data_IF_544864500337
#
_entry.id   IF_544864500337
#
_cell.length_a   1.000
_cell.length_b   1.000
_cell.length_c   1.000
_cell.angle_alpha   90.00
_cell.angle_beta   90.00
_cell.angle_gamma   90.00
#
_symmetry.space_group_name_H-M   'P 1'
#
loop_
_entity.id
_entity.type
_entity.pdbx_description
1 polymer ?
#
# COMPACT_ATOMS: atom_id res chain seq x y z
N UNK A 1 -8.97 28.76 -11.51
CA UNK A 1 -9.20 27.61 -12.46
C UNK A 1 -9.96 26.61 -10.92
N UNK A 2 -10.67 26.30 -11.24
CA UNK A 2 -11.05 25.01 -10.38
C UNK A 2 -10.98 23.56 -11.19
N UNK A 3 -10.20 23.14 -11.10
CA UNK A 3 -10.40 21.39 -11.77
C UNK A 3 -11.67 20.51 -11.44
N UNK A 4 -12.02 20.62 -12.54
CA UNK A 4 -13.29 19.24 -12.13
C UNK A 4 -13.02 17.85 -11.13
N UNK A 5 -13.70 18.02 -9.91
CA UNK A 5 -13.56 16.60 -9.13
C UNK A 5 -13.35 15.43 -9.67
N UNK A 6 -12.52 14.74 -8.91
CA UNK A 6 -11.64 13.63 -9.74
C UNK A 6 -11.58 12.46 -8.40
N UNK A 7 -12.14 11.21 -8.85
CA UNK A 7 -12.29 10.16 -7.83
C UNK A 7 -10.47 9.20 -7.73
N UNK A 8 -10.13 9.23 -6.57
CA UNK A 8 -8.67 8.73 -6.24
C UNK A 8 -9.47 7.63 -5.29
N UNK A 9 -8.50 6.32 -5.54
CA UNK A 9 -8.59 4.89 -4.36
C UNK A 9 -7.40 5.11 -3.88
N UNK A 10 -7.57 4.36 -2.56
CA UNK A 10 -6.52 3.68 -2.02
C UNK A 10 -6.77 2.60 -1.53
N UNK A 11 -5.92 1.81 -1.51
CA UNK A 11 -6.04 -0.01 -1.43
C UNK A 11 -5.14 -0.09 0.10
N UNK A 12 -5.52 -0.42 0.83
CA UNK A 12 -5.44 0.04 2.97
C UNK A 12 -5.79 -0.85 3.11
N UNK A 13 -5.38 -1.20 4.89
CA UNK A 13 -5.83 -2.08 5.31
C UNK A 13 -7.06 -1.44 5.85
N UNK A 14 -7.92 -2.60 6.88
CA UNK A 14 -9.21 -2.22 7.06
C UNK A 14 -9.08 -0.76 8.07
N UNK A 15 -10.12 0.31 7.76
CA UNK A 15 -10.18 1.56 7.79
C UNK A 15 -10.21 1.62 9.51
N UNK A 16 -10.58 0.95 10.53
CA UNK A 16 -10.80 0.99 11.81
C UNK A 16 -9.23 0.98 12.77
N UNK A 17 -8.12 0.21 11.75
CA UNK A 17 -7.05 -0.28 12.34
C UNK A 17 -5.95 0.93 11.75
N UNK A 18 -6.31 2.09 10.83
CA UNK A 18 -5.69 2.95 10.75
C UNK A 18 -5.54 4.31 11.77
N UNK A 19 -4.22 4.23 12.54
CA UNK A 19 -4.31 5.12 13.20
C UNK A 19 -3.80 6.79 12.85
N UNK A 20 -5.10 7.75 12.29
CA UNK A 20 -5.21 8.85 11.88
C UNK A 20 -3.74 9.83 12.27
N UNK A 21 -3.59 10.14 13.72
CA UNK A 21 -2.51 10.97 13.92
C UNK A 21 -0.91 10.78 13.01
N UNK A 22 -0.80 9.73 12.68
CA UNK A 22 0.58 9.47 12.52
C UNK A 22 0.68 8.72 11.17
N UNK A 23 -0.67 8.00 10.35
CA UNK A 23 -1.04 7.40 8.95
C UNK A 23 -0.65 8.59 7.92
N UNK A 24 0.09 7.66 7.34
CA UNK A 24 0.39 9.15 6.22
C UNK A 24 -0.19 8.57 4.83
N UNK A 25 -1.03 7.45 4.80
CA UNK A 25 -2.31 7.43 4.05
C UNK A 25 -3.43 7.81 4.02
N UNK A 26 -3.34 8.47 5.77
CA UNK A 26 -4.82 9.28 6.55
C UNK A 26 -4.22 10.64 5.60
N UNK A 27 -3.27 11.09 6.18
CA UNK A 27 -2.33 12.23 5.65
C UNK A 27 -2.42 12.55 3.99
N UNK A 28 -2.34 11.49 2.98
CA UNK A 28 -2.47 11.36 1.37
C UNK A 28 -4.41 11.67 1.20
N UNK A 29 -4.99 11.25 2.24
CA UNK A 29 -6.57 11.28 1.55
C UNK A 29 -7.25 12.28 2.05
N UNK A 30 -6.87 12.78 3.16
CA UNK A 30 -7.05 14.18 3.86
C UNK A 30 -6.62 15.59 2.61
N UNK A 31 -5.00 15.01 2.04
CA UNK A 31 -5.33 16.66 1.18
C UNK A 31 -5.48 16.12 -0.22
N UNK A 32 -6.21 15.23 -0.70
CA UNK A 32 -7.09 14.54 -1.88
C UNK A 32 -8.46 15.50 -1.76
N UNK A 33 -8.87 15.62 -0.74
CA UNK A 33 -10.56 15.73 0.10
C UNK A 33 -10.14 17.35 0.03
N UNK A 34 -8.83 17.91 0.55
CA UNK A 34 -9.03 19.23 0.76
C UNK A 34 -8.82 20.10 -0.32
N UNK A 35 -8.56 19.22 -1.83
CA UNK A 35 -8.43 19.78 -2.72
C UNK A 35 -9.56 19.81 -3.50
N UNK A 36 -10.50 19.25 -3.21
CA UNK A 36 -12.20 18.95 -3.46
C UNK A 36 -12.40 17.68 -4.28
N UNK A 37 -11.41 16.51 -4.82
CA UNK A 37 -11.28 15.25 -5.11
C UNK A 37 -11.90 14.73 -3.81
N UNK A 38 -13.02 13.73 -4.92
CA UNK A 38 -13.09 12.27 -3.89
C UNK A 38 -12.57 11.62 -3.62
N UNK A 39 -13.24 11.04 -2.31
CA UNK A 39 -11.44 9.82 -1.70
C UNK A 39 -12.73 8.40 -1.27
N UNK A 40 -12.31 6.99 -1.78
CA UNK A 40 -12.50 6.13 -1.96
C UNK A 40 -11.32 5.13 -1.24
N UNK A 41 -11.85 4.10 -0.37
CA UNK A 41 -11.12 3.03 0.19
C UNK A 41 -11.38 2.25 -0.68
N UNK A 42 -10.46 1.03 -0.70
CA UNK A 42 -10.58 0.05 -0.91
C UNK A 42 -9.69 -1.09 -0.09
N UNK A 43 -10.45 -2.60 0.59
CA UNK A 43 -9.60 -3.11 0.94
C UNK A 43 -9.11 -4.35 0.03
N UNK A 44 -8.23 -5.27 0.34
CA UNK A 44 -7.57 -6.14 -0.84
C UNK A 44 -8.36 -6.57 -0.89
N UNK A 45 -9.30 -7.34 -0.11
CA UNK A 45 -10.05 -8.78 -0.46
C UNK A 45 -11.35 -7.96 -1.44
N UNK A 46 -11.58 -6.76 -1.61
CA UNK A 46 -12.92 -6.29 -2.61
C UNK A 46 -11.90 -6.08 -3.81
N UNK A 47 -10.71 -6.04 -4.15
CA UNK A 47 -10.27 -6.33 -5.89
C UNK A 47 -10.47 -7.40 -6.23
N UNK A 48 -10.88 -7.25 -7.69
CA UNK A 48 -11.25 -8.74 -8.67
C UNK A 48 -10.84 -8.24 -9.79
N UNK A 49 -11.07 -9.23 -10.41
CA UNK A 49 -11.22 -9.45 -12.01
C UNK A 49 -12.20 -9.98 -12.67
N UNK A 50 -13.03 -9.22 -13.55
CA UNK A 50 -14.04 -10.23 -13.65
C UNK A 50 -14.38 -9.24 -15.35
N UNK A 51 -14.69 -10.28 -16.35
CA UNK A 51 -14.31 -10.39 -17.82
C UNK A 51 -13.70 -9.33 -18.82
N UNK A 52 -12.70 -9.10 -18.44
CA UNK A 52 -11.96 -8.18 -19.31
C UNK A 52 -11.67 -6.74 -18.27
N UNK A 53 -11.98 -6.77 -17.15
CA UNK A 53 -12.09 -5.32 -16.01
C UNK A 53 -11.63 -6.06 -14.97
N UNK A 54 -10.25 -5.03 -14.27
CA UNK A 54 -9.96 -5.03 -12.74
C UNK A 54 -10.67 -4.43 -11.94
N UNK A 55 -11.67 -4.53 -11.32
CA UNK A 55 -12.65 -3.81 -10.06
C UNK A 55 -12.37 -4.08 -9.00
N UNK A 56 -13.23 -3.03 -8.16
CA UNK A 56 -13.19 -2.88 -6.66
C UNK A 56 -14.61 -2.59 -6.42
N UNK A 57 -15.08 -3.13 -5.13
CA UNK A 57 -15.81 -2.41 -4.17
C UNK A 57 -15.24 -1.57 -3.43
N UNK A 58 -15.81 -0.26 -4.21
CA UNK A 58 -15.00 1.08 -3.39
C UNK A 58 -15.66 1.67 -2.61
N UNK A 59 -15.22 2.01 -0.96
CA UNK A 59 -16.11 2.77 -0.11
C UNK A 59 -15.90 4.10 -0.58
N UNK A 60 -16.74 4.96 -0.17
CA UNK A 60 -16.51 6.67 -1.05
C UNK A 60 -16.23 7.01 0.65
N UNK A 61 -15.42 7.91 0.85
CA UNK A 61 -15.03 8.39 2.46
C UNK A 61 -15.67 9.93 2.62
N UNK A 62 -15.91 10.99 3.41
CA UNK A 62 -16.18 11.67 3.74
C UNK A 62 -14.94 12.09 4.98
N UNK A 63 -13.68 13.04 4.89
CA UNK A 63 -12.71 12.83 6.03
C UNK A 63 -13.07 14.20 6.95
N UNK A 64 -12.59 13.96 8.08
CA UNK A 64 -12.73 15.08 9.35
C UNK A 64 -11.62 15.19 9.98
N UNK A 65 -11.42 16.10 9.81
CA UNK A 65 -10.23 16.81 11.20
C UNK A 65 -9.60 15.98 12.34
N UNK A 66 -11.33 15.73 12.67
CA UNK A 66 -10.73 14.64 14.10
C UNK A 66 -9.89 13.55 13.89
N UNK A 67 -9.09 12.91 14.25
CA UNK A 67 -8.15 12.15 14.15
C UNK A 67 -8.83 10.53 14.78
N UNK A 68 -9.77 10.74 16.21
CA UNK A 68 -10.70 9.84 16.82
C UNK A 68 -11.60 9.18 15.71
N UNK A 69 -12.24 10.87 15.10
CA UNK A 69 -13.70 10.43 14.46
C UNK A 69 -12.96 10.94 13.02
N UNK A 70 -12.00 10.45 12.04
CA UNK A 70 -11.64 10.97 11.27
C UNK A 70 -12.30 10.49 9.68
N UNK A 71 -13.23 9.84 9.78
CA UNK A 71 -14.04 9.50 8.52
C UNK A 71 -15.64 9.12 8.64
N UNK A 72 -16.52 9.12 8.05
CA UNK A 72 -17.50 8.44 7.86
C UNK A 72 -17.46 7.92 6.07
N UNK A 73 -17.63 6.38 6.44
CA UNK A 73 -18.08 5.79 5.33
C UNK A 73 -19.49 5.71 4.51
N UNK A 74 -19.19 5.90 3.01
CA UNK A 74 -20.75 5.58 2.27
C UNK A 74 -20.93 4.39 1.42
N UNK A 75 -21.90 4.16 1.09
CA UNK A 75 -21.72 2.78 0.55
C UNK A 75 -21.36 2.08 -0.21
N UNK A 76 -20.85 1.08 -0.53
CA UNK A 76 -19.39 0.42 -1.23
C UNK A 76 -20.53 0.85 -2.78
N UNK A 77 -19.27 0.93 -4.05
CA UNK A 77 -19.49 0.88 -4.97
C UNK A 77 -18.69 -0.15 -5.70
N UNK A 78 -19.50 -0.72 -6.91
CA UNK A 78 -18.64 -1.43 -7.82
C UNK A 78 -17.92 -0.66 -9.12
N UNK A 79 -17.20 -0.43 -8.52
CA UNK A 79 -16.08 0.62 -9.60
C UNK A 79 -14.99 -0.34 -10.67
N UNK A 80 -14.83 -0.34 -12.05
CA UNK A 80 -13.37 -0.36 -12.67
C UNK A 80 -12.25 0.19 -12.00
N UNK A 81 -11.23 -0.23 -11.46
CA UNK A 81 -9.57 0.27 -11.31
C UNK A 81 -9.86 1.85 -12.25
N UNK A 82 -9.67 1.78 -13.64
CA UNK A 82 -9.27 2.38 -14.60
C UNK A 82 -9.91 3.73 -14.76
N UNK A 83 -11.36 3.61 -13.97
CA UNK A 83 -12.36 4.92 -13.91
C UNK A 83 -11.81 5.50 -12.78
N UNK A 84 -10.77 5.48 -12.21
CA UNK A 84 -10.12 6.16 -11.05
C UNK A 84 -9.21 7.49 -11.64
N UNK A 85 -8.97 8.74 -11.18
CA UNK A 85 -7.89 9.66 -11.57
C UNK A 85 -6.42 9.06 -11.14
N UNK A 86 -6.59 8.09 -9.96
CA UNK A 86 -5.44 7.22 -9.93
C UNK A 86 -5.68 6.34 -8.46
N UNK A 87 -4.83 5.47 -8.71
CA UNK A 87 -5.43 4.28 -7.51
C UNK A 87 -4.00 3.94 -6.67
N UNK A 88 -4.09 4.22 -5.50
CA UNK A 88 -3.01 4.20 -4.58
C UNK A 88 -2.66 2.82 -3.43
N UNK A 89 -1.97 2.18 -4.35
CA UNK A 89 -1.52 0.94 -3.29
C UNK A 89 -0.34 1.26 -2.22
N UNK A 90 -1.62 1.12 -0.94
CA UNK A 90 -0.55 1.74 0.53
C UNK A 90 -1.48 0.47 1.38
N UNK A 91 -1.41 -0.04 1.29
CA UNK A 91 -1.95 -1.74 2.19
C UNK A 91 -0.50 -1.82 2.91
N UNK A 92 -0.88 -2.28 4.03
CA UNK A 92 1.06 -2.08 4.86
C UNK A 92 1.45 -4.04 4.54
N UNK A 93 1.96 -4.27 5.12
CA UNK A 93 2.70 -5.56 5.18
C UNK A 93 2.02 -6.66 5.94
N UNK A 94 1.77 -8.07 5.97
CA UNK A 94 2.77 -8.99 5.14
C UNK A 94 3.30 -8.93 3.84
N UNK A 95 4.11 -8.64 2.98
CA UNK A 95 4.21 -9.51 1.91
C UNK A 95 3.75 -10.64 1.95
N UNK A 96 2.85 -11.01 2.14
CA UNK A 96 2.67 -12.35 1.47
C UNK A 96 2.10 -12.91 -0.09
N UNK A 97 1.78 -13.73 0.26
CA UNK A 97 0.88 -14.22 -1.34
C UNK A 97 -0.51 -13.46 -1.84
N UNK A 98 -0.93 -13.38 -0.95
CA UNK A 98 -2.51 -12.32 -0.95
C UNK A 98 -2.04 -11.15 -1.39
N UNK A 99 -0.76 -10.22 -0.79
CA UNK A 99 -0.76 -9.10 -0.93
C UNK A 99 0.23 -9.47 -2.74
N UNK A 100 0.88 -10.54 -3.45
CA UNK A 100 1.62 -10.57 -4.49
C UNK A 100 0.01 -10.74 -5.49
N UNK A 101 -0.56 -11.33 -5.45
CA UNK A 101 -2.13 -11.78 -5.80
C UNK A 101 -3.17 -9.69 -6.56
N UNK A 102 -3.00 -9.59 -5.12
CA UNK A 102 -3.35 -7.77 -5.23
C UNK A 102 -2.57 -7.18 -6.22
N UNK A 103 -1.07 -7.16 -6.45
CA UNK A 103 -0.50 -6.57 -7.20
C UNK A 103 -0.49 -7.55 -8.71
N UNK A 104 -0.86 -8.13 -8.85
CA UNK A 104 -1.04 -9.06 -10.09
C UNK A 104 -2.77 -8.37 -11.18
N UNK A 105 -3.78 -8.24 -9.91
CA UNK A 105 -4.89 -7.15 -10.35
C UNK A 105 -4.47 -6.09 -10.48
N UNK A 106 -3.47 -5.36 -9.54
CA UNK A 106 -2.96 -4.07 -10.10
C UNK A 106 -2.65 -3.69 -10.67
N UNK A 107 -1.63 -5.21 -11.98
CA UNK A 107 -1.14 -4.89 -12.84
C UNK A 107 -1.74 -4.78 -14.26
N UNK A 108 -2.72 -5.61 -14.28
CA UNK A 108 -3.58 -6.04 -14.80
C UNK A 108 -4.36 -4.43 -15.00
N UNK A 109 -4.83 -3.89 -13.89
CA UNK A 109 -5.41 -2.53 -14.20
C UNK A 109 -4.48 -1.39 -14.59
N UNK A 110 -3.52 -1.43 -14.53
CA UNK A 110 -2.37 -0.78 -15.06
C UNK A 110 -2.72 -1.21 -16.93
N UNK A 111 -2.41 -2.06 -17.13
CA UNK A 111 -2.71 -2.73 -18.44
C UNK A 111 -4.11 -2.26 -19.77
N UNK A 112 -4.95 -2.06 -18.41
CA UNK A 112 -6.38 -1.48 -19.06
C UNK A 112 -6.50 0.04 -18.64
N UNK A 113 -5.42 0.49 -18.62
CA UNK A 113 -5.37 1.93 -18.57
C UNK A 113 -5.59 2.85 -17.04
N UNK A 114 -5.41 2.07 -15.89
CA UNK A 114 -5.70 2.86 -14.78
C UNK A 114 -4.73 3.25 -14.24
N UNK A 115 -3.63 4.24 -13.38
CA UNK A 115 -2.89 5.03 -12.97
C UNK A 115 -2.62 3.95 -11.55
N UNK A 116 -1.61 3.45 -11.86
CA UNK A 116 -1.51 2.85 -10.07
C UNK A 116 -0.14 3.03 -9.63
N UNK A 117 -0.19 3.66 -8.33
CA UNK A 117 0.88 3.85 -7.47
C UNK A 117 1.26 3.26 -6.48
N UNK A 118 2.23 2.74 -5.68
CA UNK A 118 3.41 2.29 -7.19
C UNK A 118 3.20 1.65 -7.43
N UNK A 119 4.04 1.36 -8.99
CA UNK A 119 4.22 0.07 -10.15
C UNK A 119 4.03 -1.29 -9.24
N UNK A 120 2.78 -1.80 -9.25
CA UNK A 120 2.81 -3.23 -8.95
C UNK A 120 4.07 -3.71 -9.32
N UNK A 121 4.72 -3.74 -10.02
CA UNK A 121 5.70 -4.84 -10.24
C UNK A 121 6.82 -4.11 -9.76
N UNK A 122 6.84 -2.89 -9.52
CA UNK A 122 7.95 -2.31 -8.54
C UNK A 122 7.79 -2.56 -7.02
N UNK A 123 6.82 -3.05 -6.91
CA UNK A 123 6.10 -3.29 -5.38
C UNK A 123 6.40 -4.90 -5.06
N UNK A 124 6.55 -5.50 -6.48
CA UNK A 124 7.23 -7.19 -6.06
C UNK A 124 8.40 -7.20 -6.20
N UNK A 125 9.22 -6.57 -7.34
CA UNK A 125 10.44 -6.60 -7.81
C UNK A 125 11.72 -6.17 -6.25
N UNK A 126 11.15 -4.72 -5.58
CA UNK A 126 11.85 -4.00 -4.59
C UNK A 126 11.00 -4.70 -3.50
N UNK A 127 11.04 -5.82 -3.12
CA UNK A 127 11.37 -5.79 -1.22
C UNK A 127 11.83 -4.96 -0.32
N UNK A 128 11.27 -4.11 0.35
CA UNK A 128 11.66 -2.93 0.89
C UNK A 128 13.04 -3.35 2.01
N UNK A 129 13.43 -4.44 2.19
CA UNK A 129 14.13 -5.23 3.24
C UNK A 129 15.53 -5.61 2.55
N UNK A 130 14.95 -6.06 1.54
CA UNK A 130 16.44 -6.71 0.60
C UNK A 130 16.93 -5.35 -0.27
N UNK A 131 16.15 -4.51 -0.44
CA UNK A 131 16.27 -3.30 -1.26
C UNK A 131 17.61 -2.66 -0.94
N UNK A 132 18.15 -3.12 0.36
CA UNK A 132 19.48 -2.68 1.24
C UNK A 132 20.48 -2.90 0.65
N UNK A 133 20.36 -4.18 -0.48
CA UNK A 133 21.43 -5.18 -1.00
C UNK A 133 21.55 -4.29 -2.24
N UNK A 134 21.24 -3.46 -2.68
CA UNK A 134 20.90 -1.84 -3.91
C UNK A 134 22.02 -1.29 -3.61
N UNK A 135 22.34 -0.81 -2.35
CA UNK A 135 22.52 0.35 -1.71
C UNK A 135 23.78 0.47 -0.44
N UNK A 136 24.57 -0.74 -0.78
CA UNK A 136 25.74 -0.91 0.12
C UNK A 136 26.49 -0.48 0.75
N UNK A 137 26.65 0.75 -0.08
CA UNK A 137 27.69 1.58 -0.07
C UNK A 137 27.39 2.98 1.15
N UNK A 138 26.05 2.39 1.65
CA UNK A 138 25.12 3.62 2.16
C UNK A 138 24.87 2.90 4.13
N UNK A 139 25.12 1.33 3.70
CA UNK A 139 24.13 0.49 4.94
C UNK A 139 25.38 0.12 5.73
N UNK A 140 25.02 -0.18 7.10
CA UNK A 140 25.48 -1.11 8.11
C UNK A 140 25.99 -2.42 7.77
N UNK A 141 26.87 -3.03 8.20
CA UNK A 141 26.67 -4.47 7.40
C UNK A 141 25.67 -5.18 8.05
N UNK A 142 25.04 -5.87 7.16
CA UNK A 142 23.58 -6.49 7.00
C UNK A 142 24.19 -8.26 6.26
N UNK A 143 23.54 -8.80 7.12
CA UNK A 143 23.40 -10.19 6.86
C UNK A 143 21.85 -10.69 6.48
N UNK A 144 21.56 -11.30 5.07
CA UNK A 144 20.21 -11.93 4.75
C UNK A 144 20.17 -13.48 4.89
N UNK A 145 19.93 -14.08 5.59
CA UNK A 145 19.64 -15.20 5.88
C UNK A 145 18.64 -16.29 6.34
N UNK A 146 18.42 -17.49 6.29
CA UNK A 146 17.54 -18.15 7.18
C UNK A 146 18.14 -19.04 8.37
N UNK A 147 19.74 -18.99 8.19
CA UNK A 147 20.56 -19.91 8.49
C UNK A 147 20.77 -19.77 9.97
N UNK A 148 20.24 -19.66 11.32
CA UNK A 148 20.51 -19.98 12.65
C UNK A 148 22.08 -19.76 13.06
N UNK A 149 22.60 -20.58 12.40
CA UNK A 149 23.93 -20.28 12.82
C UNK A 149 25.11 -19.12 12.41
N UNK A 150 24.27 -18.86 10.96
CA UNK A 150 24.86 -17.77 10.47
C UNK A 150 24.39 -16.37 10.68
N UNK A 151 23.48 -16.48 11.46
CA UNK A 151 22.89 -15.20 12.34
C UNK A 151 23.49 -15.11 13.62
N UNK A 152 23.72 -16.25 14.76
CA UNK A 152 24.51 -15.91 15.75
C UNK A 152 25.90 -16.05 15.65
N UNK A 153 26.31 -15.72 14.49
CA UNK A 153 27.78 -16.14 14.42
C UNK A 153 28.04 -13.95 14.10
N UNK A 154 27.10 -13.67 12.78
CA UNK A 154 27.13 -12.55 12.77
C UNK A 154 26.83 -11.88 14.04
N UNK A 155 25.82 -11.78 15.16
CA UNK A 155 25.45 -11.10 15.92
C UNK A 155 26.75 -11.06 16.71
N UNK A 156 27.28 -12.22 17.14
CA UNK A 156 28.80 -12.68 17.86
C UNK A 156 30.08 -11.85 17.03
N UNK A 157 29.76 -11.77 16.21
CA UNK A 157 30.81 -10.40 15.37
C UNK A 157 30.59 -9.14 15.79
N UNK A 158 29.53 -9.21 15.75
CA UNK A 158 28.95 -7.16 15.58
C UNK A 158 28.27 -6.87 17.01
N UNK A 159 27.97 -7.88 17.93
CA UNK A 159 27.38 -7.42 19.01
C UNK A 159 26.26 -6.82 18.99
N UNK A 160 25.47 -6.07 19.05
CA UNK A 160 24.27 -5.86 18.85
C UNK A 160 23.63 -6.23 17.38
N UNK A 161 22.66 -6.43 16.63
CA UNK A 161 21.56 -6.74 15.73
C UNK A 161 20.28 -6.39 15.90
N UNK A 162 20.31 -5.92 14.66
CA UNK A 162 18.83 -6.06 14.50
C UNK A 162 17.95 -6.77 13.20
N UNK A 163 16.75 -7.69 13.80
CA UNK A 163 16.48 -8.89 13.09
C UNK A 163 15.04 -8.28 12.58
N UNK A 164 14.83 -7.99 11.10
CA UNK A 164 13.91 -8.16 10.74
C UNK A 164 13.55 -9.09 9.80
N UNK A 165 11.95 -9.54 9.91
CA UNK A 165 11.86 -10.38 8.81
C UNK A 165 11.43 -9.98 7.53
N UNK A 166 11.84 -10.54 6.53
CA UNK A 166 11.66 -9.91 4.78
C UNK A 166 9.91 -9.46 4.32
N UNK A 167 8.89 -10.24 5.16
CA UNK A 167 7.91 -10.15 4.98
C UNK A 167 6.77 -9.77 5.83
N UNK A 168 7.74 -9.15 6.89
CA UNK A 168 6.51 -8.20 8.18
C UNK A 168 7.09 -6.96 8.31
N UNK A 169 6.44 -6.23 9.28
CA UNK A 169 6.19 -5.46 9.58
C UNK A 169 7.14 -5.69 10.68
N UNK A 170 8.53 -4.95 11.52
CA UNK A 170 9.36 -5.14 12.31
C UNK A 170 9.67 -4.24 13.10
#
# INVERSE_FOLDING_TARGET
MRYPAMDFAFVLDPLPLLKAYKDSSVAMMRAVARRGHRVFAIEQPALYWRDGATRARAVPLTLHADDHDWYSAGAPEDRALKDFAAVMMRKDPPFDMEYVYSTYLLEAAEREGARVFNRPRAIRDYNEKFAIAAFRAFTAPTLVTRDAALIGAFIDEHGDAIVKPLDGMG
#
